data_IF_082415980534
#
_entry.id   IF_082415980534
#
_cell.length_a   1.000
_cell.length_b   1.000
_cell.length_c   1.000
_cell.angle_alpha   90.00
_cell.angle_beta   90.00
_cell.angle_gamma   90.00
#
_symmetry.space_group_name_H-M   'P 1'
#
loop_
_entity.id
_entity.type
_entity.pdbx_description
1 polymer ?
#
# COMPACT_ATOMS: atom_id res chain seq x y z
N UNK A 1 -29.02 46.83 8.46
CA UNK A 1 -27.77 45.83 8.02
C UNK A 1 -26.78 45.99 8.60
N UNK A 2 -26.34 44.55 9.53
CA UNK A 2 -25.12 45.41 9.93
C UNK A 2 -24.33 43.84 9.67
N UNK A 3 -23.15 44.49 8.94
CA UNK A 3 -22.28 43.40 8.98
C UNK A 3 -21.53 43.48 10.03
N UNK A 4 -21.16 41.90 10.53
CA UNK A 4 -20.31 41.54 11.20
C UNK A 4 -18.87 40.98 10.67
N UNK A 5 -18.03 41.54 10.33
CA UNK A 5 -16.84 41.45 10.66
C UNK A 5 -16.19 40.43 11.32
N UNK A 6 -15.83 39.25 11.11
CA UNK A 6 -15.33 38.61 12.05
C UNK A 6 -13.84 38.81 12.03
N UNK A 7 -13.00 39.01 12.64
CA UNK A 7 -11.45 39.31 13.45
C UNK A 7 -11.19 37.71 13.71
N UNK A 8 -10.34 37.24 12.66
CA UNK A 8 -10.03 36.08 12.77
C UNK A 8 -8.11 36.68 13.66
N UNK A 9 -8.33 36.68 14.91
CA UNK A 9 -7.14 36.93 15.79
C UNK A 9 -5.98 35.48 15.73
N UNK A 10 -4.98 35.85 14.88
CA UNK A 10 -3.76 35.65 14.64
C UNK A 10 -3.18 35.73 15.94
N UNK A 11 -3.01 34.77 17.07
CA UNK A 11 -2.23 34.94 17.93
C UNK A 11 -1.11 34.33 17.76
N UNK A 12 0.40 35.26 17.17
CA UNK A 12 1.22 35.60 17.32
C UNK A 12 1.81 35.44 18.75
N UNK A 13 2.53 34.24 18.57
CA UNK A 13 2.99 33.51 19.86
C UNK A 13 4.23 34.08 19.27
N UNK A 14 4.38 35.21 20.53
CA UNK A 14 5.69 35.66 20.13
C UNK A 14 7.42 34.47 21.36
N UNK A 15 7.67 33.86 20.32
CA UNK A 15 8.48 32.81 20.92
C UNK A 15 9.57 34.02 20.89
N UNK A 16 10.01 33.72 22.24
CA UNK A 16 11.21 34.50 22.84
C UNK A 16 12.17 33.40 22.58
N UNK A 17 13.23 33.61 21.64
CA UNK A 17 14.36 32.90 21.74
C UNK A 17 15.24 33.15 22.62
N UNK A 18 14.99 32.68 23.67
CA UNK A 18 16.46 32.18 24.41
C UNK A 18 17.58 31.03 23.64
N UNK A 19 18.67 32.07 22.96
CA UNK A 19 19.58 31.54 22.52
C UNK A 19 19.88 30.69 23.51
N UNK A 20 19.68 29.62 24.15
CA UNK A 20 20.34 29.02 25.12
C UNK A 20 21.77 28.25 24.93
N UNK A 21 23.11 27.68 24.81
CA UNK A 21 23.46 26.77 24.42
C UNK A 21 23.20 25.59 24.80
N UNK A 22 22.70 24.82 23.67
CA UNK A 22 21.55 23.54 23.83
C UNK A 22 22.53 22.42 24.81
N UNK A 23 21.43 22.05 25.69
CA UNK A 23 22.25 20.80 26.54
C UNK A 23 22.33 19.87 25.92
N UNK A 24 23.98 18.93 26.29
CA UNK A 24 24.15 17.81 25.71
C UNK A 24 22.78 16.91 26.63
N UNK A 25 22.27 15.46 25.87
CA UNK A 25 21.47 14.42 26.48
C UNK A 25 21.71 13.63 25.37
N UNK A 26 21.48 12.54 25.60
CA UNK A 26 20.79 11.00 24.92
C UNK A 26 19.48 10.99 25.31
N UNK A 27 18.76 10.75 24.06
CA UNK A 27 17.70 10.09 24.03
C UNK A 27 17.02 9.34 23.53
N UNK A 28 16.60 8.12 24.29
CA UNK A 28 16.14 6.63 23.79
C UNK A 28 15.02 6.51 22.85
N UNK A 29 15.58 7.00 21.32
CA UNK A 29 14.38 6.93 20.31
C UNK A 29 13.91 5.53 19.99
N UNK A 30 13.35 5.10 19.26
CA UNK A 30 12.51 3.93 18.81
C UNK A 30 13.74 3.79 17.62
N UNK A 31 14.16 3.88 17.23
CA UNK A 31 15.97 2.71 16.62
C UNK A 31 16.72 3.48 17.46
N UNK A 32 17.17 3.36 18.31
CA UNK A 32 18.14 3.06 19.30
C UNK A 32 18.49 4.69 20.14
N UNK A 33 19.60 4.79 21.12
CA UNK A 33 20.02 5.99 21.77
C UNK A 33 20.65 6.37 20.92
N UNK A 34 20.91 8.17 20.73
CA UNK A 34 21.48 8.99 20.47
C UNK A 34 21.72 10.44 21.16
N UNK A 35 22.81 10.26 21.62
CA UNK A 35 23.64 11.35 22.55
C UNK A 35 23.75 12.78 21.19
N UNK A 36 23.68 13.78 21.94
CA UNK A 36 23.41 14.67 21.07
C UNK A 36 22.92 16.41 22.08
N UNK A 37 22.94 17.11 21.25
CA UNK A 37 22.68 18.52 21.38
C UNK A 37 21.28 19.19 21.51
N UNK A 38 20.56 19.38 22.71
CA UNK A 38 19.19 19.67 22.91
C UNK A 38 19.03 21.13 22.94
N UNK A 39 18.16 21.70 22.49
CA UNK A 39 17.41 22.91 22.96
C UNK A 39 15.84 22.80 22.44
N UNK A 40 15.26 23.31 23.51
CA UNK A 40 13.87 23.74 23.41
C UNK A 40 12.86 22.95 24.94
N UNK A 41 12.52 22.83 25.00
CA UNK A 41 10.93 22.76 26.17
C UNK A 41 11.38 21.52 26.81
N UNK A 42 10.87 21.73 28.00
CA UNK A 42 11.38 20.60 29.11
C UNK A 42 10.29 20.42 30.04
N UNK A 43 9.82 18.86 30.25
CA UNK A 43 9.11 18.26 31.42
C UNK A 43 9.97 19.09 32.65
N UNK A 44 9.17 18.84 34.16
CA UNK A 44 9.63 18.82 35.49
C UNK A 44 10.90 17.96 35.52
N UNK A 45 11.51 16.53 35.06
CA UNK A 45 12.10 16.46 35.06
C UNK A 45 13.34 16.45 34.03
N UNK A 46 13.10 17.24 32.97
CA UNK A 46 14.10 17.88 31.77
C UNK A 46 14.32 17.26 30.73
N UNK A 47 12.90 16.25 30.76
CA UNK A 47 13.11 15.67 29.35
C UNK A 47 12.36 15.92 28.24
N UNK A 48 12.52 15.99 27.38
CA UNK A 48 12.40 17.02 25.85
C UNK A 48 10.31 16.88 26.16
N UNK A 49 9.96 17.70 26.18
CA UNK A 49 8.34 17.98 25.91
C UNK A 49 7.46 19.28 25.76
N UNK A 50 7.09 19.87 24.49
CA UNK A 50 6.97 20.59 23.10
C UNK A 50 7.90 20.31 22.34
N UNK A 51 8.06 21.98 21.98
CA UNK A 51 8.77 21.95 21.00
C UNK A 51 10.08 22.35 21.13
N UNK A 52 11.24 22.18 19.99
CA UNK A 52 12.95 21.89 20.43
C UNK A 52 13.02 21.28 19.01
N UNK A 53 14.92 21.65 19.38
CA UNK A 53 15.71 21.15 18.46
C UNK A 53 16.77 20.33 19.21
N UNK A 54 17.14 19.45 18.43
CA UNK A 54 18.07 17.99 19.07
C UNK A 54 19.02 17.63 17.60
N UNK A 55 20.30 17.69 17.61
CA UNK A 55 21.46 17.88 16.87
C UNK A 55 22.24 16.85 17.43
N UNK A 56 22.05 15.69 16.70
CA UNK A 56 22.95 14.60 16.84
C UNK A 56 23.64 13.78 15.49
N UNK A 57 24.48 12.73 15.48
CA UNK A 57 25.15 11.96 14.62
C UNK A 57 23.97 11.02 14.12
N UNK A 58 24.06 10.15 12.86
CA UNK A 58 23.88 8.58 13.10
C UNK A 58 24.64 7.82 13.04
N UNK A 59 24.70 6.45 12.32
CA UNK A 59 25.58 5.36 12.81
C UNK A 59 27.41 5.87 12.02
N UNK A 60 27.18 6.36 11.01
CA UNK A 60 28.08 6.65 10.02
C UNK A 60 28.85 7.63 10.48
N UNK A 61 28.52 8.41 11.36
CA UNK A 61 29.20 9.44 12.11
C UNK A 61 28.56 10.81 11.18
N UNK A 62 27.34 10.91 10.80
CA UNK A 62 26.93 12.14 9.52
C UNK A 62 25.94 13.15 10.92
N UNK A 63 26.06 14.21 10.68
CA UNK A 63 25.31 14.74 11.59
C UNK A 63 24.08 15.02 11.07
N UNK A 64 22.99 15.53 11.27
CA UNK A 64 21.37 15.48 10.99
C UNK A 64 20.86 16.72 12.46
N UNK A 65 19.61 17.02 12.23
CA UNK A 65 18.97 17.49 12.92
C UNK A 65 17.68 17.77 13.10
N UNK A 66 17.12 17.68 14.10
CA UNK A 66 15.66 17.43 14.33
C UNK A 66 14.77 18.71 14.67
N UNK A 67 13.67 19.60 14.15
CA UNK A 67 13.18 20.77 14.67
C UNK A 67 11.83 19.94 14.53
N UNK A 68 11.10 20.22 15.69
CA UNK A 68 9.80 19.97 15.86
C UNK A 68 9.09 19.67 17.30
N UNK A 69 8.16 18.67 17.43
CA UNK A 69 7.37 18.58 18.77
C UNK A 69 7.93 17.24 19.43
N UNK A 70 8.16 17.24 20.05
CA UNK A 70 8.83 16.67 21.58
C UNK A 70 7.33 15.85 22.44
N UNK A 71 6.93 14.44 23.19
CA UNK A 71 6.49 13.93 23.14
C UNK A 71 7.36 13.28 24.56
N UNK A 72 7.77 13.11 25.68
CA UNK A 72 8.24 12.30 26.61
C UNK A 72 9.73 11.51 25.90
N UNK A 73 10.43 13.11 25.73
CA UNK A 73 12.05 12.43 24.83
C UNK A 73 11.71 11.85 23.28
N UNK A 74 10.49 11.43 23.13
CA UNK A 74 10.66 11.27 21.23
C UNK A 74 9.91 12.21 20.55
N UNK A 75 10.33 12.56 19.33
CA UNK A 75 9.69 12.88 17.97
C UNK A 75 7.88 12.77 18.01
N UNK A 76 7.41 13.72 17.92
CA UNK A 76 5.80 13.25 17.78
C UNK A 76 4.98 14.69 17.08
N UNK A 77 4.70 14.39 16.47
CA UNK A 77 3.62 15.66 15.52
C UNK A 77 4.28 16.19 14.54
N UNK A 78 4.21 17.39 14.23
CA UNK A 78 4.70 18.20 13.16
C UNK A 78 6.30 18.56 13.39
N UNK A 79 7.15 17.32 12.72
CA UNK A 79 8.60 18.62 12.54
C UNK A 79 9.40 18.25 11.05
N UNK A 80 10.30 18.50 11.15
CA UNK A 80 11.01 18.83 10.20
C UNK A 80 12.87 18.21 10.57
N UNK A 81 13.78 17.48 9.88
CA UNK A 81 14.74 16.77 9.58
C UNK A 81 15.98 17.12 8.70
N UNK A 82 16.68 17.41 9.46
CA UNK A 82 17.88 18.22 8.27
C UNK A 82 19.17 17.54 8.21
N UNK A 83 19.47 16.48 7.09
CA UNK A 83 20.45 15.87 6.82
C UNK A 83 21.49 16.76 6.76
N UNK A 84 23.07 16.17 6.85
CA UNK A 84 23.96 16.93 6.59
C UNK A 84 24.25 16.95 4.89
N UNK A 85 23.81 15.82 4.21
CA UNK A 85 23.67 16.18 3.19
C UNK A 85 23.08 17.41 2.45
N UNK A 86 21.94 17.95 3.47
CA UNK A 86 21.16 19.37 2.95
C UNK A 86 19.90 18.56 2.64
N UNK A 87 19.70 17.15 2.60
CA UNK A 87 18.44 16.61 2.52
C UNK A 87 17.48 17.40 3.71
N UNK A 88 16.07 17.73 3.32
CA UNK A 88 14.90 17.96 4.26
C UNK A 88 13.92 17.10 4.16
N UNK A 89 13.58 16.62 5.32
CA UNK A 89 12.23 15.70 5.61
C UNK A 89 10.97 16.52 6.41
N UNK A 90 9.95 16.82 6.27
CA UNK A 90 9.04 17.99 6.41
C UNK A 90 8.17 16.92 6.53
N UNK A 91 7.09 16.57 7.85
CA UNK A 91 5.81 15.67 8.14
C UNK A 91 5.25 15.77 9.49
N UNK A 92 4.47 14.67 9.69
CA UNK A 92 3.99 14.09 11.33
C UNK A 92 4.87 13.19 11.61
N UNK A 93 5.62 13.08 12.99
CA UNK A 93 6.37 12.21 13.11
C UNK A 93 5.47 11.64 14.32
N UNK A 94 5.34 10.40 14.52
CA UNK A 94 5.16 9.32 15.39
C UNK A 94 6.34 8.28 16.16
N UNK A 95 6.57 8.01 17.27
CA UNK A 95 7.70 7.52 17.80
C UNK A 95 8.56 7.29 16.93
N UNK A 96 9.67 8.50 16.75
CA UNK A 96 10.44 9.32 16.43
C UNK A 96 10.48 8.61 14.58
N UNK A 97 9.48 8.34 14.15
CA UNK A 97 9.65 8.01 12.68
C UNK A 97 8.70 9.01 12.29
N UNK A 98 8.81 9.38 10.78
CA UNK A 98 7.97 10.35 9.84
C UNK A 98 7.07 9.14 9.00
N UNK A 99 5.22 9.74 9.74
CA UNK A 99 4.57 9.07 8.81
C UNK A 99 4.12 9.47 7.36
N UNK A 100 4.63 8.65 6.46
CA UNK A 100 4.15 8.88 5.02
C UNK A 100 2.83 9.78 4.71
N UNK A 101 2.82 10.29 3.87
CA UNK A 101 1.38 10.48 3.46
C UNK A 101 0.77 10.10 2.48
N UNK A 102 -0.43 9.12 2.47
CA UNK A 102 -0.69 8.24 1.19
C UNK A 102 -1.66 8.17 1.24
N UNK A 103 -2.82 7.19 0.34
CA UNK A 103 -3.99 7.59 -0.03
C UNK A 103 -4.71 8.74 -0.96
N UNK A 104 -5.70 8.79 -0.16
CA UNK A 104 -6.73 10.34 -0.54
C UNK A 104 -5.59 11.55 -0.41
N UNK A 105 -4.87 11.29 0.27
CA UNK A 105 -4.69 12.76 0.97
C UNK A 105 -3.47 13.27 -0.17
N UNK A 106 -2.55 12.19 -1.11
CA UNK A 106 -1.95 12.60 -2.07
C UNK A 106 -2.42 13.12 -2.77
N UNK A 107 -3.71 12.80 -3.31
CA UNK A 107 -4.66 13.26 -4.05
C UNK A 107 -3.88 14.51 -5.25
N UNK A 108 -3.61 15.77 -4.53
CA UNK A 108 -2.89 16.79 -5.11
C UNK A 108 -1.71 16.96 -5.25
N UNK A 109 -1.02 15.83 -4.98
CA UNK A 109 0.69 15.41 -5.71
C UNK A 109 1.11 16.04 -6.73
N UNK A 110 -0.07 14.83 -7.57
CA UNK A 110 -0.21 15.34 -9.43
C UNK A 110 -0.59 16.44 -9.85
N UNK A 111 -1.02 17.79 -9.14
CA UNK A 111 -1.82 19.11 -9.48
C UNK A 111 -0.80 20.14 -9.10
N UNK A 112 -0.49 20.06 -7.70
CA UNK A 112 0.74 20.76 -7.34
C UNK A 112 1.85 20.10 -6.49
N UNK A 113 2.60 19.56 -7.37
CA UNK A 113 3.73 18.76 -6.48
C UNK A 113 4.62 19.37 -5.96
N UNK A 114 4.63 20.97 -6.09
CA UNK A 114 5.48 22.11 -5.06
C UNK A 114 5.05 22.34 -3.74
N UNK A 115 3.70 21.83 -3.28
CA UNK A 115 3.39 21.89 -2.30
C UNK A 115 3.33 20.76 -1.26
N UNK A 116 4.12 19.47 -1.36
CA UNK A 116 4.64 18.41 -1.23
C UNK A 116 6.49 18.39 -1.41
N UNK A 117 6.75 19.45 -1.60
CA UNK A 117 8.41 19.47 -1.56
C UNK A 117 8.95 19.25 -0.01
N UNK A 118 9.91 18.22 -0.11
CA UNK A 118 10.19 17.65 0.90
C UNK A 118 9.50 17.02 2.21
N UNK A 119 8.46 16.71 1.54
CA UNK A 119 7.35 16.01 1.97
C UNK A 119 7.33 14.36 1.82
N UNK A 120 7.08 13.48 3.11
CA UNK A 120 7.45 11.98 2.97
C UNK A 120 5.92 11.49 2.63
N UNK A 121 6.11 10.79 1.33
CA UNK A 121 4.50 10.28 1.49
C UNK A 121 4.87 8.79 0.48
N UNK A 122 4.02 8.34 0.60
CA UNK A 122 3.98 6.39 0.21
C UNK A 122 3.02 6.47 -1.61
N UNK A 123 3.82 5.81 -2.60
CA UNK A 123 2.62 5.38 -3.22
C UNK A 123 2.88 4.49 -3.89
N UNK A 124 1.71 3.54 -4.63
CA UNK A 124 1.79 2.44 -5.10
C UNK A 124 2.16 2.39 -6.77
N UNK A 125 2.29 1.86 -7.46
CA UNK A 125 2.17 2.40 -8.80
C UNK A 125 2.84 0.73 -9.98
N UNK A 126 2.82 1.29 -11.05
CA UNK A 126 2.92 0.06 -12.13
C UNK A 126 4.41 0.93 -12.91
N UNK A 127 5.50 0.25 -13.25
CA UNK A 127 6.76 0.91 -13.43
C UNK A 127 5.80 1.02 -15.41
N UNK A 128 6.45 2.07 -16.24
CA UNK A 128 5.53 1.85 -17.58
C UNK A 128 6.69 2.63 -18.53
N UNK A 129 7.55 2.59 -18.27
CA UNK A 129 9.62 2.50 -18.37
C UNK A 129 10.61 2.23 -18.24
N UNK A 130 11.30 1.33 -19.46
CA UNK A 130 12.57 0.82 -18.94
C UNK A 130 12.98 1.58 -17.52
N UNK A 131 13.44 0.43 -16.74
CA UNK A 131 14.51 1.30 -15.46
C UNK A 131 15.72 1.47 -16.10
N UNK A 132 16.13 2.97 -15.25
CA UNK A 132 17.36 3.68 -16.23
C UNK A 132 18.65 3.14 -14.75
N UNK A 133 19.27 2.44 -14.81
CA UNK A 133 20.55 2.22 -13.95
C UNK A 133 21.45 3.22 -14.75
N UNK A 134 21.98 3.75 -12.70
CA UNK A 134 23.19 4.56 -12.98
C UNK A 134 24.46 4.27 -12.13
N UNK A 135 25.35 5.09 -11.44
CA UNK A 135 26.40 4.49 -10.83
C UNK A 135 26.44 3.96 -9.10
N UNK A 136 24.96 4.66 -8.73
CA UNK A 136 24.34 4.77 -7.36
C UNK A 136 23.07 3.94 -6.76
N UNK A 137 22.67 3.96 -8.16
CA UNK A 137 21.28 4.04 -8.00
C UNK A 137 19.88 3.30 -9.33
N UNK A 138 19.11 3.11 -9.21
CA UNK A 138 18.50 3.32 -10.50
C UNK A 138 17.06 4.73 -10.22
N UNK A 139 16.57 4.90 -11.75
CA UNK A 139 15.43 5.40 -11.90
C UNK A 139 14.67 4.89 -12.53
N UNK A 140 13.06 5.34 -11.67
CA UNK A 140 12.20 4.49 -12.69
C UNK A 140 11.12 5.52 -12.53
N UNK A 141 10.23 5.18 -13.92
CA UNK A 141 9.05 5.59 -13.83
C UNK A 141 8.02 5.19 -13.74
N UNK A 142 6.80 5.67 -12.73
CA UNK A 142 5.73 4.66 -12.36
C UNK A 142 4.02 5.64 -12.65
N UNK A 143 3.41 5.03 -12.94
CA UNK A 143 2.18 5.16 -13.32
C UNK A 143 0.99 5.12 -11.59
N UNK A 144 1.24 5.84 -10.68
CA UNK A 144 0.64 5.96 -9.59
C UNK A 144 -1.24 5.86 -9.87
N UNK A 145 -1.69 6.04 -10.56
CA UNK A 145 -3.05 5.63 -11.23
C UNK A 145 -2.87 4.58 -11.70
N UNK A 146 -2.99 2.98 -11.39
CA UNK A 146 -2.83 1.63 -11.96
C UNK A 146 -3.80 1.76 -13.13
N UNK A 147 -5.07 2.30 -12.68
CA UNK A 147 -6.22 1.59 -13.59
C UNK A 147 -6.34 2.83 -14.95
N UNK A 148 -5.94 3.69 -14.70
CA UNK A 148 -6.37 4.88 -15.64
C UNK A 148 -4.84 5.17 -16.40
N UNK A 149 -3.83 4.77 -15.63
CA UNK A 149 -2.52 5.03 -16.50
C UNK A 149 -2.27 6.16 -16.21
N UNK A 150 -2.62 7.13 -14.99
CA UNK A 150 -2.28 8.20 -15.29
C UNK A 150 -1.65 8.38 -13.68
N UNK A 151 -0.55 9.82 -13.16
CA UNK A 151 -0.13 10.18 -12.65
C UNK A 151 1.37 9.84 -12.26
N UNK A 152 2.14 9.73 -13.57
CA UNK A 152 3.41 10.02 -13.68
C UNK A 152 4.05 10.18 -12.48
N UNK A 153 5.15 10.01 -12.29
CA UNK A 153 5.96 10.13 -10.99
C UNK A 153 7.19 9.63 -11.25
N UNK A 154 8.54 9.93 -11.11
CA UNK A 154 9.87 10.13 -11.37
C UNK A 154 10.54 9.75 -9.90
N UNK A 155 10.97 8.22 -9.24
CA UNK A 155 11.44 7.98 -8.47
C UNK A 155 13.01 7.48 -8.81
N UNK A 156 13.35 8.11 -7.61
CA UNK A 156 14.83 7.61 -7.58
C UNK A 156 15.71 6.94 -6.23
N UNK A 157 15.82 5.74 -6.54
CA UNK A 157 16.19 4.48 -5.73
C UNK A 157 17.80 4.32 -5.74
N UNK A 158 18.64 4.63 -4.48
CA UNK A 158 19.88 4.94 -4.42
C UNK A 158 20.30 3.38 -3.54
N UNK A 159 20.12 2.59 -4.66
CA UNK A 159 20.13 0.63 -4.66
C UNK A 159 20.65 0.40 -6.16
N UNK A 160 21.29 0.14 -6.39
CA UNK A 160 21.71 -0.45 -7.74
C UNK A 160 22.10 -1.98 -8.04
N UNK A 161 21.67 -2.39 -6.94
CA UNK A 161 20.91 -4.05 -6.72
C UNK A 161 19.66 -4.34 -6.76
N UNK A 162 18.99 -2.77 -6.56
CA UNK A 162 17.51 -3.04 -6.85
C UNK A 162 17.30 -3.77 -8.24
N UNK A 163 16.37 -4.83 -8.14
CA UNK A 163 15.74 -5.11 -9.56
C UNK A 163 14.31 -5.09 -9.74
N UNK A 164 14.52 -4.38 -10.79
CA UNK A 164 13.13 -4.04 -10.93
C UNK A 164 12.66 -4.44 -12.99
N UNK A 165 11.64 -4.44 -13.52
CA UNK A 165 11.09 -4.40 -14.91
C UNK A 165 10.07 -3.67 -15.07
N UNK A 166 10.13 -3.31 -16.11
CA UNK A 166 9.01 -3.23 -16.59
C UNK A 166 7.43 -3.40 -16.65
N UNK A 167 6.33 -3.19 -16.77
CA UNK A 167 4.92 -3.58 -15.92
C UNK A 167 4.76 -4.18 -14.30
N UNK A 168 6.12 -3.80 -13.51
CA UNK A 168 6.40 -4.58 -11.87
C UNK A 168 5.60 -3.51 -11.13
N UNK A 169 4.66 -3.78 -10.47
CA UNK A 169 4.28 -2.93 -9.51
C UNK A 169 5.27 -2.72 -8.56
N UNK A 170 5.30 -1.55 -7.75
CA UNK A 170 6.25 -1.41 -7.07
C UNK A 170 5.48 -0.43 -5.75
N UNK A 171 6.29 -0.85 -4.60
CA UNK A 171 5.45 0.20 -3.73
C UNK A 171 6.80 1.14 -2.91
N UNK A 172 6.15 2.52 -2.83
CA UNK A 172 7.59 3.45 -2.56
C UNK A 172 7.10 4.70 -1.65
N UNK A 173 7.84 4.46 -0.34
CA UNK A 173 7.97 5.49 0.19
C UNK A 173 9.66 6.65 0.58
N UNK A 174 9.05 7.69 0.19
CA UNK A 174 10.21 8.40 0.06
C UNK A 174 9.81 9.80 0.13
N UNK A 175 10.56 10.99 -0.14
CA UNK A 175 10.68 12.36 0.13
C UNK A 175 10.72 13.04 -1.40
N UNK A 176 9.64 13.96 -1.72
CA UNK A 176 9.20 14.63 -2.97
C UNK A 176 10.24 15.77 -2.82
N UNK A 177 10.79 15.63 -4.47
CA UNK A 177 11.77 16.76 -4.31
C UNK A 177 11.37 17.24 -5.36
N UNK A 178 12.12 18.12 -6.17
CA UNK A 178 11.92 19.46 -7.17
C UNK A 178 10.74 18.62 -8.07
N UNK A 179 9.33 19.68 -8.87
CA UNK A 179 9.35 18.38 -9.71
C UNK A 179 10.22 18.70 -11.22
N UNK A 180 9.69 17.75 -11.61
CA UNK A 180 10.42 17.12 -12.87
C UNK A 180 9.55 17.97 -13.88
N UNK A 181 10.50 19.21 -15.21
CA UNK A 181 9.49 19.80 -15.52
C UNK A 181 10.04 19.49 -17.20
N UNK A 182 9.29 19.19 -18.59
CA UNK A 182 10.22 19.11 -19.77
C UNK A 182 8.77 18.52 -20.56
N UNK A 183 9.31 17.73 -21.71
CA UNK A 183 8.03 17.60 -22.59
C UNK A 183 8.28 15.96 -23.11
N UNK A 184 6.94 16.23 -23.22
CA UNK A 184 6.09 14.35 -24.02
C UNK A 184 6.98 14.53 -25.40
N UNK A 185 6.63 13.15 -26.00
CA UNK A 185 6.91 12.64 -27.51
C UNK A 185 6.46 13.58 -28.14
N UNK A 186 5.36 14.23 -27.79
CA UNK A 186 4.32 14.99 -28.86
C UNK A 186 4.73 16.53 -28.59
N UNK A 187 6.11 16.94 -27.70
CA UNK A 187 5.99 18.24 -27.68
C UNK A 187 4.80 19.48 -26.57
N UNK A 188 4.07 18.06 -25.66
CA UNK A 188 3.58 18.90 -24.46
C UNK A 188 4.29 19.02 -23.15
N UNK A 189 4.13 20.23 -22.60
CA UNK A 189 4.84 20.14 -21.41
C UNK A 189 4.54 19.29 -20.32
N UNK A 190 4.88 18.45 -19.57
CA UNK A 190 4.73 17.45 -18.34
C UNK A 190 5.44 18.45 -17.35
N UNK A 191 4.31 18.18 -16.18
CA UNK A 191 5.17 18.50 -14.88
C UNK A 191 5.04 16.50 -13.87
N UNK A 192 6.28 16.16 -13.63
CA UNK A 192 5.71 15.07 -13.01
C UNK A 192 6.78 15.30 -11.11
N UNK A 193 5.84 14.95 -10.47
CA UNK A 193 6.65 14.53 -8.97
C UNK A 193 7.99 13.84 -9.00
N UNK A 194 8.96 14.13 -8.29
CA UNK A 194 10.02 13.59 -7.86
C UNK A 194 10.19 12.80 -6.88
N UNK A 195 10.72 11.86 -6.30
CA UNK A 195 10.40 10.73 -5.35
C UNK A 195 12.19 10.53 -5.39
N UNK A 196 12.70 10.74 -4.07
CA UNK A 196 13.88 10.24 -3.49
C UNK A 196 13.86 8.75 -2.70
N UNK A 197 13.22 7.59 -3.17
CA UNK A 197 13.29 6.68 -1.97
C UNK A 197 14.04 6.07 -1.08
N UNK A 198 13.47 6.16 -0.05
CA UNK A 198 14.03 5.50 1.49
C UNK A 198 13.52 3.99 1.68
N UNK A 199 11.99 3.73 1.49
CA UNK A 199 11.97 2.19 1.35
C UNK A 199 11.14 2.29 -0.26
N UNK A 200 11.43 1.33 -0.62
CA UNK A 200 10.95 0.30 -1.90
C UNK A 200 10.55 -1.06 -1.84
N UNK A 201 10.04 -1.89 -2.25
CA UNK A 201 9.49 -3.13 -3.01
C UNK A 201 8.85 -3.70 -4.34
N UNK A 202 9.02 -4.42 -4.78
CA UNK A 202 8.17 -5.11 -5.98
C UNK A 202 7.25 -5.77 -5.23
N UNK A 203 5.70 -5.52 -5.44
CA UNK A 203 4.59 -6.17 -5.44
C UNK A 203 3.83 -7.04 -6.45
N UNK A 204 3.08 -8.05 -6.01
CA UNK A 204 2.58 -8.51 -6.88
C UNK A 204 1.18 -7.97 -7.14
N UNK A 205 0.24 -8.43 -8.02
CA UNK A 205 -1.00 -7.66 -8.37
C UNK A 205 -1.98 -7.47 -6.95
N UNK A 206 -1.74 -8.31 -6.35
CA UNK A 206 -2.90 -8.74 -5.21
C UNK A 206 -2.93 -7.12 -4.29
N UNK A 207 -1.33 -7.34 -3.90
CA UNK A 207 -0.91 -6.56 -3.07
C UNK A 207 -0.82 -4.55 -3.47
N UNK A 208 -0.50 -4.44 -4.88
CA UNK A 208 -0.78 -3.32 -5.65
C UNK A 208 -2.15 -2.51 -5.65
N UNK A 209 -2.90 -3.32 -6.30
CA UNK A 209 -4.14 -2.95 -6.76
C UNK A 209 -5.24 -3.66 -6.22
N UNK A 210 -5.40 -4.69 -5.51
CA UNK A 210 -6.71 -5.14 -4.60
C UNK A 210 -5.90 -6.04 -3.37
N UNK A 211 -5.86 -4.94 -2.37
CA UNK A 211 -5.01 -5.86 -1.16
C UNK A 211 -6.07 -6.18 -0.19
N UNK A 212 -5.63 -7.36 0.08
CA UNK A 212 -6.93 -7.65 0.82
C UNK A 212 -7.34 -6.96 2.27
N UNK A 213 -8.30 -6.44 2.76
CA UNK A 213 -8.85 -6.09 3.83
C UNK A 213 -9.17 -6.93 4.73
N UNK A 214 -10.05 -7.69 4.35
CA UNK A 214 -9.92 -8.88 5.32
C UNK A 214 -10.24 -10.51 5.01
N UNK A 215 -9.97 -11.85 5.65
CA UNK A 215 -9.57 -12.98 4.90
C UNK A 215 -10.37 -13.62 6.10
N UNK A 216 -11.25 -14.84 5.88
CA UNK A 216 -12.17 -15.71 5.80
C UNK A 216 -11.57 -17.25 5.67
N UNK A 217 -10.78 -18.13 6.58
CA UNK A 217 -10.66 -19.38 6.34
C UNK A 217 -12.11 -20.20 6.47
N UNK A 218 -12.57 -21.11 5.56
CA UNK A 218 -13.86 -20.91 5.51
C UNK A 218 -13.89 -23.05 5.14
N UNK A 219 -12.94 -23.53 4.51
CA UNK A 219 -12.61 -25.32 4.70
C UNK A 219 -13.61 -25.90 4.85
N UNK A 220 -15.22 -25.46 3.64
CA UNK A 220 -16.13 -26.47 3.98
C UNK A 220 -15.98 -27.43 2.50
N UNK A 221 -15.90 -28.33 2.59
CA UNK A 221 -15.92 -29.34 1.39
C UNK A 221 -17.33 -30.31 1.04
N UNK A 222 -17.80 -30.24 0.03
CA UNK A 222 -18.92 -31.45 -0.53
C UNK A 222 -18.31 -31.82 -1.42
N UNK A 223 -19.04 -33.84 -1.39
CA UNK A 223 -18.12 -34.62 -2.47
C UNK A 223 -19.58 -35.66 -2.76
N UNK A 224 -19.84 -35.93 -4.42
CA UNK A 224 -20.75 -36.63 -4.56
C UNK A 224 -19.72 -37.43 -5.53
N UNK A 225 -19.94 -38.59 -5.59
CA UNK A 225 -19.37 -39.71 -6.89
C UNK A 225 -17.65 -39.94 -6.63
N UNK A 226 -16.90 -39.03 -5.51
CA UNK A 226 -15.74 -39.03 -5.64
C UNK A 226 -15.21 -38.17 -5.97
N UNK A 227 -16.09 -37.07 -6.48
CA UNK A 227 -15.78 -36.12 -6.56
C UNK A 227 -15.92 -34.84 -6.23
N UNK A 228 -15.35 -33.50 -5.04
CA UNK A 228 -14.89 -32.63 -4.23
C UNK A 228 -15.04 -31.57 -4.94
N UNK A 229 -15.16 -30.73 -4.04
CA UNK A 229 -15.22 -28.89 -4.36
C UNK A 229 -15.48 -28.81 -2.62
N UNK A 230 -13.86 -27.88 -2.52
CA UNK A 230 -13.74 -27.07 -1.23
C UNK A 230 -14.07 -25.56 -1.58
N UNK A 231 -14.55 -24.66 -0.97
CA UNK A 231 -14.69 -23.66 -0.40
C UNK A 231 -13.62 -23.59 0.73
N UNK A 232 -11.98 -22.94 0.46
CA UNK A 232 -11.11 -22.89 0.99
C UNK A 232 -10.56 -21.65 2.05
N UNK A 233 -11.23 -20.11 1.27
CA UNK A 233 -11.04 -19.44 1.73
C UNK A 233 -11.52 -17.90 0.78
N UNK A 234 -11.87 -16.94 1.81
CA UNK A 234 -12.61 -15.76 1.02
C UNK A 234 -11.55 -14.78 1.65
N UNK A 235 -11.80 -13.73 0.41
CA UNK A 235 -11.08 -12.46 0.90
C UNK A 235 -11.78 -11.23 0.21
N UNK A 236 -12.35 -10.45 1.29
CA UNK A 236 -12.25 -9.16 0.44
C UNK A 236 -11.75 -7.98 0.52
N UNK A 237 -11.50 -7.40 -0.39
CA UNK A 237 -10.77 -6.64 -0.92
C UNK A 237 -11.74 -5.02 -1.37
N UNK A 238 -11.18 -3.52 -1.64
CA UNK A 238 -11.80 -2.40 -1.64
C UNK A 238 -12.55 -2.81 -2.67
N UNK A 239 -12.65 -3.34 -3.84
CA UNK A 239 -12.98 -3.32 -5.29
C UNK A 239 -13.00 -4.51 -5.83
N UNK A 240 -13.05 -6.02 -5.01
CA UNK A 240 -13.52 -7.12 -5.37
C UNK A 240 -13.42 -8.18 -4.02
N UNK A 241 -14.05 -9.51 -4.30
CA UNK A 241 -14.00 -10.57 -3.25
C UNK A 241 -14.03 -11.44 -4.14
N UNK A 242 -12.47 -12.21 -3.39
CA UNK A 242 -11.67 -13.59 -3.91
C UNK A 242 -12.48 -14.72 -3.04
N UNK A 243 -12.90 -15.80 -4.19
CA UNK A 243 -13.00 -16.80 -3.87
C UNK A 243 -11.88 -17.98 -4.03
N UNK A 244 -11.24 -18.13 -2.68
CA UNK A 244 -10.33 -19.83 -2.75
C UNK A 244 -11.13 -21.34 -3.25
N UNK A 245 -10.81 -21.89 -4.48
CA UNK A 245 -11.71 -23.43 -4.79
C UNK A 245 -10.43 -24.32 -4.79
N UNK A 246 -10.94 -25.50 -4.31
CA UNK A 246 -10.02 -26.64 -4.30
C UNK A 246 -11.17 -27.85 -5.19
N UNK A 247 -10.79 -28.47 -6.07
CA UNK A 247 -11.15 -29.45 -7.15
C UNK A 247 -10.70 -30.46 -6.55
N UNK A 248 -11.16 -31.69 -6.09
CA UNK A 248 -10.07 -33.18 -6.45
C UNK A 248 -11.10 -34.18 -6.84
N UNK A 249 -11.03 -34.58 -7.54
CA UNK A 249 -11.31 -36.40 -8.48
C UNK A 249 -10.66 -37.36 -8.21
N UNK A 250 -11.41 -37.85 -7.16
CA UNK A 250 -11.30 -39.39 -6.58
C UNK A 250 -12.09 -40.30 -7.37
N UNK A 251 -13.22 -39.69 -8.24
CA UNK A 251 -13.99 -40.42 -8.65
C UNK A 251 -13.94 -41.28 -9.92
N UNK A 252 -14.67 -42.03 -10.92
CA UNK A 252 -14.53 -42.74 -11.64
C UNK A 252 -14.15 -42.26 -13.10
N UNK A 253 -14.50 -41.31 -13.81
CA UNK A 253 -13.94 -40.27 -15.01
C UNK A 253 -13.98 -39.01 -15.01
N UNK A 254 -13.80 -37.86 -16.00
CA UNK A 254 -13.46 -36.76 -16.04
C UNK A 254 -14.24 -35.78 -14.94
N UNK A 255 -13.76 -35.25 -14.22
CA UNK A 255 -14.78 -34.21 -13.33
C UNK A 255 -14.44 -33.05 -14.48
N UNK A 256 -15.69 -32.55 -14.69
CA UNK A 256 -15.71 -30.65 -15.44
C UNK A 256 -15.94 -30.06 -14.35
N UNK A 257 -15.31 -28.77 -13.97
CA UNK A 257 -15.42 -27.82 -13.02
C UNK A 257 -15.39 -26.50 -13.43
N UNK A 258 -15.93 -25.64 -13.92
CA UNK A 258 -16.12 -24.24 -14.82
C UNK A 258 -16.18 -22.98 -14.05
N UNK A 259 -15.19 -21.89 -13.93
CA UNK A 259 -15.11 -21.08 -12.70
C UNK A 259 -16.30 -20.01 -13.26
N UNK A 260 -17.11 -20.23 -14.17
CA UNK A 260 -17.90 -19.08 -14.80
C UNK A 260 -19.26 -20.14 -14.20
N UNK A 261 -19.02 -21.18 -13.77
CA UNK A 261 -20.38 -21.36 -13.76
C UNK A 261 -20.37 -21.66 -11.76
N UNK A 262 -19.64 -21.10 -11.27
CA UNK A 262 -19.58 -20.57 -9.77
C UNK A 262 -20.33 -19.44 -9.49
N UNK A 263 -22.00 -19.16 -8.36
CA UNK A 263 -22.37 -18.01 -8.53
C UNK A 263 -22.32 -17.84 -7.35
N UNK A 264 -22.32 -16.70 -6.68
CA UNK A 264 -22.68 -15.72 -5.50
C UNK A 264 -24.22 -15.69 -5.29
N UNK A 265 -25.16 -15.81 -4.69
CA UNK A 265 -26.66 -15.06 -4.20
C UNK A 265 -26.37 -14.72 -2.55
N UNK A 266 -26.18 -13.27 -2.37
CA UNK A 266 -25.85 -12.34 -1.53
C UNK A 266 -27.23 -11.67 -0.97
N UNK A 267 -28.49 -11.67 -0.50
CA UNK A 267 -29.26 -10.74 -0.11
C UNK A 267 -30.73 -10.57 -1.73
N UNK A 268 -30.22 -11.70 -1.83
CA UNK A 268 -31.29 -11.58 -2.96
C UNK A 268 -31.15 -11.35 -4.47
N UNK A 269 -29.83 -11.48 -4.44
CA UNK A 269 -28.82 -10.57 -5.57
C UNK A 269 -28.17 -11.57 -5.81
N UNK A 270 -27.68 -12.38 -7.69
CA UNK A 270 -27.09 -12.50 -7.87
C UNK A 270 -25.70 -12.10 -8.35
N UNK A 271 -24.52 -12.84 -8.06
CA UNK A 271 -23.14 -12.18 -8.64
C UNK A 271 -22.58 -13.54 -9.21
N UNK A 272 -21.52 -12.75 -10.36
CA UNK A 272 -21.16 -13.87 -11.37
C UNK A 272 -19.55 -13.68 -11.06
N UNK A 273 -19.01 -14.45 -11.52
CA UNK A 273 -17.70 -14.33 -11.81
C UNK A 273 -17.02 -12.62 -12.59
N UNK A 274 -16.22 -12.09 -12.39
CA UNK A 274 -15.78 -10.94 -12.78
C UNK A 274 -14.10 -11.06 -13.53
N UNK A 275 -14.25 -10.66 -14.58
CA UNK A 275 -12.82 -10.83 -15.24
C UNK A 275 -11.64 -10.01 -14.90
N UNK A 276 -10.52 -11.04 -14.55
CA UNK A 276 -9.11 -10.14 -13.57
C UNK A 276 -8.50 -10.58 -14.59
N UNK A 277 -7.60 -10.16 -15.57
CA UNK A 277 -6.73 -10.48 -17.00
C UNK A 277 -5.89 -9.99 -16.42
N UNK A 278 -5.71 -9.10 -15.31
CA UNK A 278 -4.32 -8.41 -15.21
C UNK A 278 -3.24 -9.01 -13.54
N UNK A 279 -4.75 -9.54 -13.23
CA UNK A 279 -4.10 -10.39 -12.10
C UNK A 279 -3.90 -11.71 -12.38
N UNK A 280 -2.38 -12.09 -11.43
CA UNK A 280 -1.66 -13.58 -12.11
C UNK A 280 -2.13 -14.24 -10.72
N UNK A 281 -3.60 -14.24 -10.83
CA UNK A 281 -4.66 -15.63 -9.84
C UNK A 281 -4.52 -16.67 -10.35
N UNK A 282 -4.15 -17.74 -9.41
CA UNK A 282 -4.19 -19.26 -9.72
C UNK A 282 -5.95 -19.55 -10.26
N UNK A 283 -5.81 -19.97 -11.11
CA UNK A 283 -6.98 -20.44 -12.33
C UNK A 283 -7.36 -21.93 -12.38
N UNK A 284 -8.72 -22.03 -11.92
CA UNK A 284 -9.27 -23.61 -12.11
C UNK A 284 -8.91 -24.49 -13.41
N UNK A 285 -8.17 -26.03 -13.20
CA UNK A 285 -8.20 -26.30 -13.95
C UNK A 285 -9.72 -27.08 -14.80
N UNK A 286 -10.58 -26.75 -16.26
CA UNK A 286 -11.65 -27.57 -16.63
C UNK A 286 -11.96 -28.58 -16.35
N UNK A 287 -11.30 -29.64 -16.91
CA UNK A 287 -11.12 -30.89 -16.92
C UNK A 287 -10.18 -31.81 -16.49
N UNK A 288 -10.57 -31.95 -14.97
CA UNK A 288 -9.91 -32.75 -14.25
C UNK A 288 -9.94 -34.30 -14.29
N UNK A 289 -9.06 -35.16 -14.75
CA UNK A 289 -8.54 -36.13 -14.94
C UNK A 289 -8.86 -37.03 -13.60
N UNK A 290 -9.22 -38.26 -13.11
CA UNK A 290 -9.41 -39.24 -12.16
C UNK A 290 -7.64 -39.01 -11.52
N UNK A 291 -7.75 -39.03 -10.31
CA UNK A 291 -7.13 -38.68 -8.86
C UNK A 291 -5.52 -37.57 -9.10
N UNK A 292 -6.11 -36.21 -10.07
CA UNK A 292 -6.00 -35.02 -9.78
C UNK A 292 -6.81 -34.07 -9.10
N UNK A 293 -6.02 -32.96 -8.51
CA UNK A 293 -6.95 -31.75 -8.21
C UNK A 293 -6.33 -30.38 -8.68
N UNK A 294 -6.73 -29.69 -8.41
CA UNK A 294 -6.98 -27.73 -8.82
C UNK A 294 -7.36 -27.20 -7.59
N UNK A 295 -6.65 -25.91 -7.74
CA UNK A 295 -6.95 -24.53 -6.82
C UNK A 295 -6.80 -23.79 -7.69
N UNK A 296 -7.69 -22.65 -7.48
CA UNK A 296 -7.63 -21.49 -7.90
C UNK A 296 -8.37 -20.16 -7.38
N UNK A 297 -8.61 -19.08 -7.98
CA UNK A 297 -9.42 -17.95 -7.39
C UNK A 297 -10.56 -17.73 -8.22
N UNK A 298 -11.56 -17.40 -7.83
CA UNK A 298 -12.89 -16.86 -8.51
C UNK A 298 -13.05 -15.34 -8.14
N UNK A 299 -13.07 -14.55 -8.93
CA UNK A 299 -13.25 -13.25 -8.07
C UNK A 299 -14.42 -12.61 -8.53
N UNK A 300 -15.21 -12.17 -7.90
CA UNK A 300 -16.41 -11.36 -7.92
C UNK A 300 -16.74 -9.93 -7.68
N UNK A 301 -17.45 -9.09 -7.97
CA UNK A 301 -17.62 -7.84 -7.80
C UNK A 301 -17.54 -7.60 -6.27
N UNK A 302 -17.36 -6.31 -5.14
CA UNK A 302 -17.56 -5.84 -4.12
C UNK A 302 -18.88 -7.23 -3.79
N UNK A 303 -18.59 -7.60 -2.37
CA UNK A 303 -19.58 -8.06 -1.71
C UNK A 303 -19.22 -7.38 -0.37
N UNK A 304 -20.59 -7.88 0.45
CA UNK A 304 -20.53 -7.24 2.23
C UNK A 304 -20.16 -7.94 2.51
N UNK A 305 -19.56 -8.08 3.96
CA UNK A 305 -18.80 -9.10 5.02
C UNK A 305 -20.18 -9.20 5.67
N UNK A 306 -21.14 -10.10 4.97
CA UNK A 306 -22.26 -10.61 5.40
C UNK A 306 -22.71 -12.15 5.05
N UNK A 307 -23.82 -13.12 5.69
CA UNK A 307 -23.79 -14.18 5.23
C UNK A 307 -23.83 -14.32 3.33
N UNK A 308 -23.33 -15.17 2.69
CA UNK A 308 -23.77 -15.61 1.22
C UNK A 308 -24.08 -17.07 0.88
N UNK A 309 -24.51 -17.58 -0.28
CA UNK A 309 -24.64 -18.66 -0.85
C UNK A 309 -24.03 -18.75 -2.16
N UNK A 310 -23.11 -19.88 -1.82
CA UNK A 310 -21.68 -19.89 -3.33
C UNK A 310 -22.84 -21.26 -3.91
N UNK A 311 -22.75 -21.40 -5.15
CA UNK A 311 -23.42 -22.50 -5.75
C UNK A 311 -22.31 -22.88 -7.18
N UNK A 312 -21.95 -23.96 -6.87
CA UNK A 312 -20.96 -24.23 -7.80
C UNK A 312 -21.65 -25.44 -8.85
N UNK A 313 -21.21 -25.21 -10.38
CA UNK A 313 -22.53 -26.67 -11.06
C UNK A 313 -21.15 -27.04 -11.30
N UNK A 314 -20.68 -27.97 -11.39
CA UNK A 314 -20.06 -29.26 -12.23
C UNK A 314 -20.75 -30.13 -13.08
N UNK A 315 -19.82 -31.04 -13.78
CA UNK A 315 -20.49 -32.19 -14.00
C UNK A 315 -19.11 -33.66 -14.64
N UNK A 316 -19.89 -34.72 -14.39
CA UNK A 316 -18.83 -36.28 -14.62
C UNK A 316 -19.31 -36.41 -16.41
N UNK A 317 -18.05 -36.62 -16.85
CA UNK A 317 -17.83 -37.40 -18.24
C UNK A 317 -18.88 -38.62 -17.88
N UNK A 318 -19.11 -39.19 -17.21
CA UNK A 318 -20.41 -40.10 -16.72
C UNK A 318 -21.73 -39.67 -16.73
N UNK A 319 -22.68 -39.78 -17.97
CA UNK A 319 -23.67 -39.65 -18.00
C UNK A 319 -24.81 -40.17 -17.26
N UNK A 320 -24.41 -41.15 -15.80
CA UNK A 320 -25.13 -42.01 -15.43
C UNK A 320 -24.82 -41.33 -13.79
N UNK A 321 -24.02 -40.74 -13.41
CA UNK A 321 -23.34 -40.06 -12.70
C UNK A 321 -24.34 -38.41 -12.72
N UNK A 322 -25.07 -37.93 -11.65
CA UNK A 322 -26.36 -37.19 -11.79
C UNK A 322 -25.48 -35.96 -10.86
N UNK A 323 -24.19 -35.27 -10.84
CA UNK A 323 -23.63 -34.59 -9.99
C UNK A 323 -24.88 -33.38 -9.96
N UNK A 324 -25.02 -33.21 -7.91
CA UNK A 324 -26.03 -31.73 -8.09
C UNK A 324 -25.20 -30.64 -7.71
N UNK A 325 -25.28 -29.54 -8.35
CA UNK A 325 -24.82 -28.32 -7.64
C UNK A 325 -24.16 -28.13 -6.12
N UNK A 326 -23.29 -27.93 -6.32
CA UNK A 326 -22.55 -27.88 -4.87
C UNK A 326 -22.94 -26.56 -4.18
N UNK A 327 -23.33 -26.52 -3.30
CA UNK A 327 -23.93 -25.29 -2.35
C UNK A 327 -22.89 -25.17 -1.12
N UNK A 328 -22.82 -24.00 -0.87
CA UNK A 328 -21.86 -23.85 0.41
C UNK A 328 -22.62 -22.29 1.02
N UNK A 329 -23.04 -22.25 2.46
CA UNK A 329 -23.68 -21.71 2.86
C UNK A 329 -22.74 -20.72 3.47
N UNK A 330 -22.45 -19.67 3.41
CA UNK A 330 -20.95 -19.24 4.48
C UNK A 330 -21.30 -18.44 4.94
N UNK A 331 -20.94 -18.35 6.41
CA UNK A 331 -21.15 -17.24 7.44
C UNK A 331 -20.03 -16.68 8.07
N UNK A 332 -19.50 -15.47 8.87
CA UNK A 332 -18.62 -14.84 9.52
C UNK A 332 -18.78 -14.48 10.69
#
# INVERSE_FOLDING_TARGET
MKKRIMAILMASCLALSLAGCGKEMTLNLSYGDRTGTYSGDVDENGVPNGQGKFTTTNDAGEKWTYEGAFVNGHFEGEGKTTWKSGQIEIGTYKDDVIVPIKGKEIKTLYTTPENFLHRCVEVVGVVFAAPEYVDDGVCIQIMADIKNHENNTIVYIHDKDFEVDNEDYVRIVGIVGEPFKGENALGGEITAPTITASEYEVLDYKDAVAPTLKEYEINQTQTQYGYSVTVQKIEFAEEETRVYIKADNQGSDTFNLYSFNAKITQNGKQYEEQDAWDADYPKLQDDLLKGNSTEGVIVYPTLEEKPFTITVEAYSSNYEEEIKPYTFNIEF
#
